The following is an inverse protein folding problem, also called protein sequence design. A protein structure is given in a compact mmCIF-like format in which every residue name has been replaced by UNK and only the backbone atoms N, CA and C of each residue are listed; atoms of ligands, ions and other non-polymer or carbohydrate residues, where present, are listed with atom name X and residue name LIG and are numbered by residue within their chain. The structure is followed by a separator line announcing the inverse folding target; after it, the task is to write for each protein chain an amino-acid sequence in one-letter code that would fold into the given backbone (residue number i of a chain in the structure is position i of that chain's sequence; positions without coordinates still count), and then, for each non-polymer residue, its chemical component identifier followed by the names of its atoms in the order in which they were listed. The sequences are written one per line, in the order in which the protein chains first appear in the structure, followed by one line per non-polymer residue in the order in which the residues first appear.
data_IF_340285673500
#
_entry.id   IF_340285673500
#
_cell.length_a   1.000
_cell.length_b   1.000
_cell.length_c   1.000
_cell.angle_alpha   90.00
_cell.angle_beta   90.00
_cell.angle_gamma   90.00
#
_symmetry.space_group_name_H-M   'P 1'
#
loop_
_entity.id
_entity.type
_entity.pdbx_description
1 polymer ?
#
# COMPACT_ATOMS: atom_id res chain seq x y z
N UNK A 1 62.97 33.07 17.77
CA UNK A 1 63.04 33.64 18.71
C UNK A 1 61.97 34.89 18.15
N UNK A 2 60.66 34.99 18.32
CA UNK A 2 59.66 35.14 19.02
C UNK A 2 60.34 36.39 20.47
N UNK A 3 58.83 37.20 20.18
CA UNK A 3 57.42 37.41 20.11
C UNK A 3 56.91 38.89 20.11
N UNK A 4 55.61 38.77 19.44
CA UNK A 4 54.44 39.24 19.81
C UNK A 4 54.24 39.77 21.37
N UNK A 5 53.64 40.92 21.40
CA UNK A 5 52.62 41.08 22.54
C UNK A 5 52.37 42.83 22.65
N UNK A 6 51.05 43.06 22.22
CA UNK A 6 50.07 42.83 23.12
C UNK A 6 48.60 43.80 22.51
N UNK A 7 47.83 43.43 21.72
CA UNK A 7 47.05 44.51 21.71
C UNK A 7 45.55 44.09 22.42
N UNK A 8 45.22 44.66 23.76
CA UNK A 8 44.10 45.01 24.40
C UNK A 8 43.29 45.78 24.29
N UNK A 9 41.92 44.83 24.01
CA UNK A 9 40.83 45.31 23.70
C UNK A 9 40.18 46.52 25.21
N UNK A 10 39.22 47.79 24.77
CA UNK A 10 38.73 48.17 25.04
C UNK A 10 36.85 49.01 24.15
N UNK A 11 36.24 48.14 24.16
CA UNK A 11 34.39 48.67 24.85
C UNK A 11 34.47 49.55 23.52
N UNK A 12 33.39 49.57 22.52
CA UNK A 12 31.49 49.76 22.26
C UNK A 12 31.54 51.61 22.46
N UNK A 13 30.79 51.62 21.43
CA UNK A 13 29.27 52.43 21.51
C UNK A 13 28.80 51.97 19.71
N UNK A 14 27.36 51.81 19.62
CA UNK A 14 26.76 51.59 18.82
C UNK A 14 26.10 52.60 18.30
N UNK A 15 25.39 52.93 17.24
CA UNK A 15 24.97 52.03 15.98
C UNK A 15 24.24 52.91 14.65
N UNK A 16 23.96 52.18 13.31
CA UNK A 16 23.26 52.48 12.62
C UNK A 16 23.06 51.56 10.99
N UNK A 17 23.10 50.53 11.32
CA UNK A 17 22.42 49.95 9.81
C UNK A 17 21.13 49.31 9.67
N UNK A 18 20.90 49.93 8.84
CA UNK A 18 19.25 49.72 8.77
C UNK A 18 18.87 47.96 8.40
N UNK A 19 17.98 47.65 9.02
CA UNK A 19 16.91 46.21 8.82
C UNK A 19 15.97 46.37 7.51
N UNK A 20 16.96 45.82 6.58
CA UNK A 20 16.15 45.48 5.10
C UNK A 20 15.14 44.28 5.79
N UNK A 21 13.80 45.07 6.08
CA UNK A 21 13.10 43.62 6.51
C UNK A 21 12.63 42.99 4.81
N UNK A 22 13.01 41.15 5.31
CA UNK A 22 13.29 40.49 4.14
C UNK A 22 11.33 40.28 4.17
N UNK A 23 10.59 40.35 3.19
CA UNK A 23 9.63 40.15 2.79
C UNK A 23 9.12 39.01 2.46
N UNK A 24 9.17 37.66 3.24
CA UNK A 24 8.83 36.73 3.26
C UNK A 24 7.25 36.60 2.45
N UNK A 25 7.39 36.44 0.98
CA UNK A 25 6.27 36.25 0.07
C UNK A 25 5.98 34.83 0.46
N UNK A 26 4.53 34.55 1.18
CA UNK A 26 4.07 33.68 1.62
C UNK A 26 3.39 32.72 0.03
N UNK A 27 4.57 31.70 -0.84
CA UNK A 27 4.13 31.40 -1.85
C UNK A 27 2.62 30.50 -1.30
N UNK A 28 1.96 30.45 -1.86
CA UNK A 28 0.84 29.38 -1.52
C UNK A 28 1.02 28.31 -1.82
N UNK A 29 1.08 27.22 -1.18
CA UNK A 29 1.51 26.06 -1.11
C UNK A 29 0.27 25.82 -2.27
N UNK A 30 1.25 24.98 -3.81
CA UNK A 30 0.36 24.27 -4.93
C UNK A 30 -0.42 23.46 -4.39
N UNK A 31 -1.40 23.57 -5.65
CA UNK A 31 -3.03 23.28 -5.44
C UNK A 31 -2.53 21.69 -5.52
N UNK A 32 -3.17 20.66 -4.32
CA UNK A 32 -3.19 19.14 -3.90
C UNK A 32 -2.90 18.53 -5.43
N UNK A 33 -3.71 18.94 -6.45
CA UNK A 33 -3.71 18.39 -7.92
C UNK A 33 -2.47 18.06 -8.87
N UNK A 34 -1.81 19.48 -7.91
CA UNK A 34 -0.47 19.53 -8.78
C UNK A 34 0.95 19.20 -8.76
N UNK A 35 1.08 18.40 -7.46
CA UNK A 35 2.15 17.12 -6.85
C UNK A 35 1.81 15.94 -7.64
N UNK A 36 0.79 15.47 -8.14
CA UNK A 36 0.72 14.31 -8.80
C UNK A 36 1.19 14.10 -10.20
N UNK A 37 1.97 15.25 -10.66
CA UNK A 37 2.07 15.46 -12.28
C UNK A 37 3.90 15.06 -12.28
N UNK A 38 4.94 14.85 -10.65
CA UNK A 38 6.20 15.04 -10.82
C UNK A 38 7.12 13.66 -10.28
N UNK A 39 6.59 12.84 -10.33
CA UNK A 39 7.25 11.84 -9.99
C UNK A 39 7.44 10.74 -11.11
N UNK A 40 8.32 10.96 -11.69
CA UNK A 40 8.76 9.08 -12.76
C UNK A 40 8.28 8.38 -12.13
N UNK A 41 7.29 7.29 -12.37
CA UNK A 41 7.28 6.19 -11.68
C UNK A 41 8.89 5.31 -12.18
N UNK A 42 8.79 5.02 -10.75
CA UNK A 42 10.20 3.99 -10.82
C UNK A 42 10.08 2.39 -11.15
N UNK A 43 10.57 1.05 -11.28
CA UNK A 43 10.93 0.33 -11.82
C UNK A 43 9.32 -0.59 -11.10
N UNK A 44 9.32 -0.31 -9.91
CA UNK A 44 8.42 -1.17 -9.15
C UNK A 44 6.67 -0.24 -9.19
N UNK A 45 6.80 0.41 -9.62
CA UNK A 45 5.84 1.19 -10.03
C UNK A 45 4.79 0.40 -11.43
N UNK A 46 5.87 0.90 -12.28
CA UNK A 46 5.92 -0.05 -13.83
C UNK A 46 5.24 -1.42 -13.36
N UNK A 47 6.02 -2.05 -12.35
CA UNK A 47 5.54 -3.48 -12.56
C UNK A 47 3.72 -3.29 -11.77
N UNK A 48 3.76 -3.01 -11.01
CA UNK A 48 2.34 -2.75 -10.46
C UNK A 48 0.98 -2.31 -11.58
N UNK A 49 1.58 -1.33 -12.17
CA UNK A 49 0.55 -1.07 -13.61
C UNK A 49 0.62 -2.35 -14.33
N UNK A 50 1.65 -3.10 -14.61
CA UNK A 50 1.31 -4.09 -15.57
C UNK A 50 0.67 -5.50 -15.28
N UNK A 51 1.06 -5.52 -13.76
CA UNK A 51 0.23 -6.65 -12.61
C UNK A 51 -1.25 -6.28 -12.75
N UNK A 52 -2.17 -4.64 -12.64
CA UNK A 52 -3.42 -4.09 -13.06
C UNK A 52 -3.76 -4.79 -13.96
N UNK A 53 -2.88 -4.04 -15.57
CA UNK A 53 -3.44 -4.15 -16.71
C UNK A 53 -3.60 -5.95 -17.18
N UNK A 54 -2.52 -6.72 -16.68
CA UNK A 54 -3.06 -8.01 -17.07
C UNK A 54 -3.99 -8.98 -16.00
N UNK A 55 -4.36 -8.20 -15.11
CA UNK A 55 -5.50 -9.27 -14.58
C UNK A 55 -4.49 -10.14 -13.61
N UNK A 56 -2.84 -9.83 -13.26
CA UNK A 56 -1.99 -11.23 -12.74
C UNK A 56 -2.76 -11.15 -11.62
N UNK A 57 -3.43 -10.35 -10.61
CA UNK A 57 -3.68 -10.49 -9.25
C UNK A 57 -4.93 -11.42 -8.93
N UNK A 58 -6.26 -11.02 -9.54
CA UNK A 58 -7.12 -11.96 -9.99
C UNK A 58 -7.09 -13.31 -10.52
N UNK A 59 -5.75 -13.25 -11.70
CA UNK A 59 -5.56 -14.76 -11.98
C UNK A 59 -5.19 -15.73 -10.97
N UNK A 60 -4.07 -15.05 -10.16
CA UNK A 60 -3.57 -16.21 -9.08
C UNK A 60 -4.23 -16.33 -7.96
N UNK A 61 -5.32 -15.29 -7.75
CA UNK A 61 -6.39 -15.70 -6.62
C UNK A 61 -7.16 -16.74 -7.56
N UNK A 62 -7.66 -17.05 -8.31
CA UNK A 62 -8.06 -18.27 -9.44
C UNK A 62 -7.40 -19.60 -9.60
N UNK A 63 -6.24 -19.23 -9.64
CA UNK A 63 -5.51 -20.54 -9.09
C UNK A 63 -5.45 -21.08 -8.13
N UNK A 64 -5.44 -20.22 -6.86
CA UNK A 64 -5.58 -20.54 -5.32
C UNK A 64 -6.53 -21.81 -5.12
N UNK A 65 -8.06 -21.50 -5.75
CA UNK A 65 -9.12 -22.73 -5.78
C UNK A 65 -8.82 -23.39 -7.08
N UNK A 66 -7.87 -23.64 -7.64
CA UNK A 66 -7.88 -24.23 -9.01
C UNK A 66 -7.10 -25.52 -8.77
N UNK A 67 -5.70 -24.99 -8.06
CA UNK A 67 -5.21 -26.49 -7.93
C UNK A 67 -4.89 -26.08 -6.07
N UNK A 68 -5.55 -27.23 -5.66
CA UNK A 68 -6.43 -26.75 -3.91
C UNK A 68 -5.47 -27.83 -3.37
N UNK A 69 -4.36 -28.35 -4.10
CA UNK A 69 -3.38 -29.25 -3.04
C UNK A 69 -1.71 -29.05 -3.42
N UNK A 70 -2.07 -27.56 -3.77
CA UNK A 70 -0.51 -27.17 -4.29
C UNK A 70 -0.05 -26.34 -3.08
N UNK A 71 0.41 -26.81 -1.90
CA UNK A 71 1.01 -25.76 -0.84
C UNK A 71 1.88 -24.59 -1.11
N UNK A 72 2.70 -24.62 -1.92
CA UNK A 72 4.00 -23.90 -2.74
C UNK A 72 2.72 -22.81 -3.20
N UNK A 73 2.18 -23.39 -4.17
CA UNK A 73 1.42 -22.06 -5.02
C UNK A 73 -0.08 -21.49 -4.06
N UNK A 74 0.46 -21.76 -2.93
CA UNK A 74 -1.01 -21.20 -1.98
C UNK A 74 -0.15 -20.13 -0.78
N UNK A 75 1.02 -20.66 -0.80
CA UNK A 75 2.01 -19.81 0.21
C UNK A 75 2.38 -18.37 -0.83
N UNK A 76 2.72 -18.45 -1.98
CA UNK A 76 3.11 -17.62 -2.45
C UNK A 76 1.56 -16.84 -3.06
N UNK A 77 0.65 -17.29 -3.23
CA UNK A 77 -0.95 -16.34 -3.63
C UNK A 77 -0.76 -15.52 -2.44
N UNK A 78 -0.57 -16.15 -1.20
CA UNK A 78 -1.30 -15.76 0.39
C UNK A 78 -0.06 -14.36 0.75
N UNK A 79 1.60 -14.52 0.09
CA UNK A 79 2.20 -13.65 0.10
C UNK A 79 1.88 -12.25 -0.05
N UNK A 80 1.60 -12.72 -2.17
CA UNK A 80 1.17 -11.07 -3.02
C UNK A 80 -0.53 -10.57 -2.15
N UNK A 81 -0.81 -11.38 -1.70
CA UNK A 81 -2.51 -10.54 -0.91
C UNK A 81 -1.72 -9.94 -0.12
N UNK A 82 -1.03 -10.37 1.10
CA UNK A 82 -0.55 -9.46 2.06
C UNK A 82 0.16 -8.07 1.91
N UNK A 83 0.85 -8.88 0.63
CA UNK A 83 1.92 -7.78 0.15
C UNK A 83 0.93 -6.11 -0.49
N UNK A 84 -0.01 -6.54 -1.40
CA UNK A 84 -0.95 -5.72 -1.94
C UNK A 84 -1.97 -5.03 -0.83
N UNK A 85 -2.07 -5.95 0.56
CA UNK A 85 -3.02 -4.95 1.68
C UNK A 85 -2.27 -4.33 2.34
N UNK A 86 -0.81 -4.86 2.80
CA UNK A 86 0.07 -4.00 3.79
C UNK A 86 0.84 -2.62 3.07
N UNK A 87 0.75 -2.47 1.60
CA UNK A 87 1.16 -1.55 0.91
C UNK A 87 0.95 -0.42 0.89
N UNK A 88 1.41 0.73 1.12
CA UNK A 88 0.90 2.09 1.44
C UNK A 88 -0.11 2.45 0.32
N UNK A 89 -1.01 3.00 1.37
CA UNK A 89 -2.40 3.51 0.09
C UNK A 89 -2.62 4.57 0.21
N UNK A 90 -1.82 5.61 0.29
CA UNK A 90 -1.67 7.44 0.12
C UNK A 90 -0.99 7.52 -1.18
N UNK A 91 -0.08 6.49 -1.65
CA UNK A 91 0.26 6.36 -2.56
C UNK A 91 0.75 5.79 -3.67
N UNK A 92 1.45 6.04 -5.13
CA UNK A 92 1.47 4.94 -6.06
C UNK A 92 0.62 4.16 -6.51
N UNK A 93 0.47 3.49 -6.87
CA UNK A 93 -0.58 2.46 -7.81
C UNK A 93 -0.66 1.46 -6.65
N UNK A 94 -0.52 0.86 -5.66
CA UNK A 94 -0.93 -0.13 -4.43
C UNK A 94 -2.58 0.47 -4.75
N UNK A 95 -3.05 1.33 -4.23
CA UNK A 95 -4.43 1.43 -4.15
C UNK A 95 -5.94 0.66 -5.11
N UNK A 96 -4.83 1.23 -6.27
CA UNK A 96 -5.36 0.06 -7.59
C UNK A 96 -5.28 -1.71 -7.77
N UNK A 97 -4.17 -2.04 -6.88
CA UNK A 97 -4.03 -3.42 -7.21
C UNK A 97 -4.83 -3.67 -5.74
N UNK A 98 -5.09 -3.01 -4.46
CA UNK A 98 -6.28 -3.31 -3.68
C UNK A 98 -7.00 -3.62 -3.95
N UNK A 99 -7.79 -2.57 -5.03
CA UNK A 99 -9.33 -2.30 -6.13
C UNK A 99 -9.33 -3.54 -6.67
N UNK A 100 -8.20 -4.21 -7.91
CA UNK A 100 -8.67 -5.25 -8.72
C UNK A 100 -8.84 -6.75 -7.48
N UNK A 101 -8.15 -6.71 -6.40
CA UNK A 101 -8.23 -7.84 -5.31
C UNK A 101 -10.14 -7.68 -4.82
N UNK A 102 -10.29 -6.59 -4.83
CA UNK A 102 -12.01 -6.49 -4.15
C UNK A 102 -12.66 -6.48 -5.29
N UNK A 103 -12.69 -5.58 -6.61
CA UNK A 103 -13.68 -5.74 -7.49
C UNK A 103 -13.48 -6.88 -8.83
N UNK A 104 -12.68 -6.93 -9.30
CA UNK A 104 -11.89 -8.07 -10.09
C UNK A 104 -11.77 -9.34 -9.67
N UNK A 105 -11.00 -9.27 -8.54
CA UNK A 105 -10.94 -11.05 -8.17
C UNK A 105 -12.26 -11.38 -7.38
N UNK A 106 -13.23 -10.48 -6.73
CA UNK A 106 -13.94 -10.77 -5.72
C UNK A 106 -13.61 -11.35 -4.59
N UNK A 107 -12.41 -10.80 -3.94
CA UNK A 107 -12.05 -11.59 -2.66
C UNK A 107 -12.67 -12.32 -1.59
N UNK A 108 -13.99 -11.27 -1.18
CA UNK A 108 -14.83 -11.62 -0.48
C UNK A 108 -15.77 -12.75 -0.47
N UNK A 109 -16.18 -12.83 -1.49
CA UNK A 109 -16.84 -14.12 -1.84
C UNK A 109 -16.35 -15.30 -2.69
N UNK A 110 -15.08 -14.92 -3.18
CA UNK A 110 -13.84 -16.00 -3.50
C UNK A 110 -14.09 -17.06 -2.07
N UNK A 111 -13.85 -15.86 -0.84
CA UNK A 111 -13.32 -16.25 0.83
C UNK A 111 -14.57 -17.59 0.79
N UNK A 112 -15.89 -17.11 0.98
CA UNK A 112 -17.02 -17.26 1.05
C UNK A 112 -17.48 -18.78 0.41
N UNK A 113 -17.18 -18.72 -0.78
CA UNK A 113 -17.54 -20.16 -1.84
C UNK A 113 -16.38 -21.50 -1.41
N UNK A 114 -14.81 -20.57 -0.60
CA UNK A 114 -13.62 -21.69 -0.97
C UNK A 114 -13.87 -22.29 0.20
N UNK A 115 -15.08 -21.55 1.63
CA UNK A 115 -15.02 -22.35 2.86
C UNK A 115 -16.49 -23.64 2.65
N UNK A 116 -17.66 -23.04 1.70
CA UNK A 116 -18.60 -23.69 1.56
C UNK A 116 -18.38 -24.83 0.67
N UNK A 117 -17.14 -25.10 -0.55
CA UNK A 117 -16.54 -25.99 -1.26
C UNK A 117 -15.90 -26.89 -0.28
N UNK A 118 -15.06 -26.02 0.17
CA UNK A 118 -14.39 -27.03 1.57
C UNK A 118 -15.24 -28.04 2.49
N UNK A 119 -16.54 -26.90 3.10
CA UNK A 119 -17.41 -27.88 3.96
C UNK A 119 -18.35 -29.15 3.55
N UNK A 120 -18.48 -28.68 2.15
CA UNK A 120 -18.80 -29.89 1.39
C UNK A 120 -18.39 -31.24 1.33
N UNK A 121 -16.70 -31.09 0.93
CA UNK A 121 -16.07 -32.13 0.56
C UNK A 121 -15.17 -32.82 1.84
N UNK A 122 -15.31 -32.00 3.06
CA UNK A 122 -15.21 -32.63 4.34
C UNK A 122 -16.53 -33.87 4.94
N UNK A 123 -17.72 -33.26 4.12
CA UNK A 123 -19.18 -33.69 4.72
C UNK A 123 -19.29 -35.08 3.64
N UNK A 124 -18.66 -34.89 2.19
CA UNK A 124 -18.97 -36.07 1.36
C UNK A 124 -17.50 -36.77 1.50
N UNK A 125 -16.14 -36.33 1.60
CA UNK A 125 -15.05 -37.15 1.43
C UNK A 125 -14.50 -37.54 2.50
N UNK A 126 -14.95 -36.71 4.11
CA UNK A 126 -13.77 -36.58 5.27
C UNK A 126 -12.63 -35.82 4.94
N UNK A 127 -12.49 -35.28 3.85
CA UNK A 127 -11.41 -34.79 3.34
C UNK A 127 -11.62 -33.01 3.53
N UNK A 128 -10.97 -32.05 4.32
CA UNK A 128 -11.07 -30.64 4.23
C UNK A 128 -10.03 -30.15 2.82
N UNK A 129 -10.37 -29.34 1.85
CA UNK A 129 -9.59 -28.75 0.80
C UNK A 129 -7.50 -28.14 1.23
N UNK A 130 -6.93 -28.35 0.61
CA UNK A 130 -5.50 -28.19 1.23
C UNK A 130 -5.38 -26.77 0.90
N UNK A 131 -6.18 -26.09 0.38
CA UNK A 131 -5.67 -24.30 0.54
C UNK A 131 -5.96 -23.95 1.89
N UNK A 132 -6.96 -24.36 2.82
CA UNK A 132 -8.11 -23.90 3.61
C UNK A 132 -7.24 -23.01 5.06
N UNK A 133 -5.95 -23.69 5.15
CA UNK A 133 -4.78 -23.05 6.09
C UNK A 133 -4.98 -21.63 5.86
N UNK A 134 -4.35 -21.35 4.40
CA UNK A 134 -4.50 -19.83 3.35
C UNK A 134 -5.52 -19.33 3.62
N UNK A 135 -6.57 -19.99 3.01
CA UNK A 135 -7.80 -19.22 3.11
C UNK A 135 -8.11 -18.45 4.43
N UNK A 136 -7.95 -18.81 5.52
CA UNK A 136 -8.39 -18.44 6.78
C UNK A 136 -7.40 -16.86 6.93
N UNK A 137 -5.86 -17.34 6.85
CA UNK A 137 -5.11 -15.89 6.40
C UNK A 137 -5.77 -14.79 5.36
N UNK A 138 -5.86 -15.10 4.34
CA UNK A 138 -6.25 -14.35 3.72
C UNK A 138 -7.54 -13.62 3.97
N UNK A 139 -8.74 -14.48 4.69
CA UNK A 139 -9.29 -13.55 5.24
C UNK A 139 -9.14 -12.67 6.37
N UNK A 140 -8.21 -13.00 6.86
CA UNK A 140 -7.95 -12.46 8.54
C UNK A 140 -7.52 -11.04 7.56
N UNK A 141 -6.49 -11.10 6.50
CA UNK A 141 -5.97 -10.12 6.05
C UNK A 141 -6.58 -9.01 5.33
N UNK A 142 -8.00 -9.13 4.97
CA UNK A 142 -8.90 -8.87 4.47
C UNK A 142 -9.65 -8.43 5.56
N UNK A 143 -9.99 -8.82 6.74
CA UNK A 143 -10.60 -7.95 7.65
C UNK A 143 -9.57 -6.81 8.49
N UNK A 144 -8.51 -7.48 8.41
CA UNK A 144 -7.40 -6.53 9.23
C UNK A 144 -7.18 -5.09 7.67
N UNK A 145 -7.50 -5.32 6.15
CA UNK A 145 -7.42 -4.60 5.64
C UNK A 145 -8.65 -3.19 6.13
N UNK A 146 -9.49 -3.89 5.99
CA UNK A 146 -11.25 -3.35 5.93
C UNK A 146 -10.98 -2.05 7.31
N UNK A 147 -10.48 -3.19 8.77
CA UNK A 147 -10.50 -2.04 10.01
C UNK A 147 -9.39 -1.14 9.52
N UNK A 148 -8.61 -1.04 9.31
CA UNK A 148 -7.65 0.20 9.10
C UNK A 148 -7.96 1.32 7.87
N UNK A 149 -9.02 0.78 7.20
CA UNK A 149 -9.43 1.76 6.03
C UNK A 149 -10.84 1.81 5.46
N UNK A 150 -11.25 1.91 7.11
CA UNK A 150 -12.92 1.92 7.07
C UNK A 150 -13.26 2.69 5.74
N UNK A 151 -14.62 2.50 5.42
CA UNK A 151 -15.26 2.82 4.05
C UNK A 151 -15.50 4.25 3.68
N UNK A 152 -15.21 4.94 4.84
CA UNK A 152 -15.21 6.56 4.44
C UNK A 152 -13.80 7.02 3.70
N UNK A 153 -12.66 6.05 3.87
CA UNK A 153 -11.66 6.45 3.21
C UNK A 153 -11.25 5.84 1.86
N UNK A 154 -11.92 4.59 1.55
CA UNK A 154 -11.56 4.48 0.21
C UNK A 154 -13.53 4.45 -0.60
N UNK A 155 -13.83 5.35 -1.04
CA UNK A 155 -15.58 5.29 -1.33
C UNK A 155 -15.43 4.46 -2.11
N UNK A 156 -13.95 4.17 -3.58
CA UNK A 156 -14.63 2.79 -4.52
C UNK A 156 -14.10 1.46 -4.35
N UNK A 157 -13.94 1.16 -3.07
CA UNK A 157 -13.56 0.06 -2.88
C UNK A 157 -15.04 -0.79 -2.54
N UNK A 158 -16.22 0.31 -2.03
CA UNK A 158 -17.14 -0.66 -1.59
C UNK A 158 -18.74 -0.04 -2.01
N UNK A 159 -18.93 0.45 -2.97
CA UNK A 159 -20.12 0.81 -4.11
C UNK A 159 -20.03 0.01 -5.34
N UNK A 160 -19.32 -1.08 -5.57
CA UNK A 160 -19.25 -1.81 -6.88
C UNK A 160 -19.47 -3.16 -6.49
N UNK A 161 -19.93 -3.55 -4.71
CA UNK A 161 -20.14 -4.34 -4.13
C UNK A 161 -21.65 -5.31 -3.77
#
# INVERSE_FOLDING_TARGET
MVAEKEEGDDEADQAEAGVESIIIRAVPDPPFEAQRSSIQPVVGDYLKMQFVEHRVVPTILTFFFKYPWNNFLHNVVYDVVQQVFNGPMDRGYNPTLAVSLFEAADVTTAIIRGQVISDESQAKTRTRMGYMGHLTLIAEEVVKFTERHPLRSCPRLFWSA
#
